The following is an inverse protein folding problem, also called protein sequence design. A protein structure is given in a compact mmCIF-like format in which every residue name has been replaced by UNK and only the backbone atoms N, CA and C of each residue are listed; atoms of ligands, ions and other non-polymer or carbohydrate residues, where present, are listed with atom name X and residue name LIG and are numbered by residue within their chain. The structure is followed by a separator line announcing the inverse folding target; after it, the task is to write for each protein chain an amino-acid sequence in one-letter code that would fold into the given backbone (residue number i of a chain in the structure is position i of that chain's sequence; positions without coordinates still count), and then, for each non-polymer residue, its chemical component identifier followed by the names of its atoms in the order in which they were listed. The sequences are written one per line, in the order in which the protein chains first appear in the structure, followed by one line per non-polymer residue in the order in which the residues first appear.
data_IF_665428931923
#
_entry.id   IF_665428931923
#
_cell.length_a   1.000
_cell.length_b   1.000
_cell.length_c   1.000
_cell.angle_alpha   90.00
_cell.angle_beta   90.00
_cell.angle_gamma   90.00
#
_symmetry.space_group_name_H-M   'P 1'
#
loop_
_entity.id
_entity.type
_entity.pdbx_description
1 polymer ?
#
# COMPACT_ATOMS: atom_id res chain seq x y z
N UNK A 1 4.56 16.96 2.30
CA UNK A 1 5.08 16.00 0.65
C UNK A 1 3.61 15.69 0.35
N UNK A 2 4.16 16.30 -1.13
CA UNK A 2 2.88 15.34 -1.82
C UNK A 2 3.71 14.58 -3.34
N UNK A 3 3.27 14.16 -4.04
CA UNK A 3 3.75 13.56 -5.40
C UNK A 3 2.45 13.45 -6.05
N UNK A 4 2.64 13.45 -7.47
CA UNK A 4 1.94 12.74 -8.37
C UNK A 4 1.70 11.56 -8.21
N UNK A 5 0.11 10.96 -7.80
CA UNK A 5 -0.36 9.62 -7.53
C UNK A 5 -0.04 8.72 -6.19
N UNK A 6 0.22 10.22 -5.32
CA UNK A 6 -0.13 9.67 -3.97
C UNK A 6 -1.40 8.63 -3.69
N UNK A 7 -2.74 9.34 -4.02
CA UNK A 7 -3.51 8.91 -3.81
C UNK A 7 -4.20 7.80 -5.08
N UNK A 8 -3.34 7.42 -6.00
CA UNK A 8 -3.88 6.27 -6.83
C UNK A 8 -3.83 4.97 -6.29
N UNK A 9 -2.84 4.42 -5.32
CA UNK A 9 -2.69 3.45 -4.48
C UNK A 9 -3.71 2.98 -3.67
N UNK A 10 -4.19 4.35 -2.87
CA UNK A 10 -5.28 4.45 -1.77
C UNK A 10 -6.69 3.94 -2.38
N UNK A 11 -6.62 4.33 -4.10
CA UNK A 11 -8.24 4.49 -4.41
C UNK A 11 -8.56 2.88 -4.71
N UNK A 12 -7.25 2.40 -5.09
CA UNK A 12 -7.35 1.20 -5.65
C UNK A 12 -7.23 0.07 -4.74
N UNK A 13 -6.63 0.32 -3.35
CA UNK A 13 -6.99 -0.45 -2.24
C UNK A 13 -7.90 -0.02 -1.23
N UNK A 14 -8.40 0.62 -1.27
CA UNK A 14 -9.15 0.94 -0.28
C UNK A 14 -10.63 1.64 -0.69
N UNK A 15 -11.56 1.16 0.15
CA UNK A 15 -13.01 1.79 -0.36
C UNK A 15 -12.85 3.48 -0.48
N UNK A 16 -13.92 4.31 -0.80
CA UNK A 16 -13.49 5.64 -1.43
C UNK A 16 -14.07 6.20 -0.04
N UNK A 17 -14.97 5.47 1.03
CA UNK A 17 -15.22 6.39 1.90
C UNK A 17 -13.42 6.30 2.99
N UNK A 18 -12.98 4.94 2.96
CA UNK A 18 -11.27 4.67 3.91
C UNK A 18 -10.63 5.56 3.30
N UNK A 19 -10.06 5.75 2.20
CA UNK A 19 -9.44 6.27 1.30
C UNK A 19 -9.74 8.05 1.68
N UNK A 20 -10.74 8.76 1.59
CA UNK A 20 -10.87 9.57 2.33
C UNK A 20 -10.40 10.14 3.56
N UNK A 21 -10.71 9.44 4.69
CA UNK A 21 -10.51 8.77 6.16
C UNK A 21 -9.11 9.12 6.21
N UNK A 22 -8.42 8.31 5.17
CA UNK A 22 -7.11 8.20 5.41
C UNK A 22 -6.36 9.58 4.90
N UNK A 23 -6.59 10.38 3.04
CA UNK A 23 -5.81 11.47 3.01
C UNK A 23 -6.08 12.39 3.89
N UNK A 24 -7.29 12.74 3.88
CA UNK A 24 -8.03 14.14 3.81
C UNK A 24 -7.95 13.94 5.33
N UNK A 25 -7.95 13.30 6.40
CA UNK A 25 -8.72 13.44 7.74
C UNK A 25 -7.19 12.91 8.39
N UNK A 26 -6.22 12.60 7.87
CA UNK A 26 -5.32 11.79 8.41
C UNK A 26 -5.32 10.77 9.78
N UNK A 27 -6.53 9.98 9.81
CA UNK A 27 -6.95 9.54 10.84
C UNK A 27 -5.95 8.56 11.49
N UNK A 28 -6.29 8.56 12.75
CA UNK A 28 -5.22 7.22 13.32
C UNK A 28 -6.15 5.84 13.74
N UNK A 29 -5.33 5.12 13.22
CA UNK A 29 -6.10 3.60 13.76
C UNK A 29 -5.76 2.83 14.85
N UNK A 30 -6.56 1.87 15.37
CA UNK A 30 -6.03 0.99 16.18
C UNK A 30 -6.00 -0.07 15.43
N UNK A 31 -5.47 -1.41 15.52
CA UNK A 31 -5.20 -2.78 15.04
C UNK A 31 -6.86 -2.88 14.68
N UNK A 32 -7.55 -3.14 15.48
CA UNK A 32 -9.44 -3.51 15.47
C UNK A 32 -9.68 -2.82 13.90
N UNK A 33 -9.80 -1.47 14.65
CA UNK A 33 -10.08 -0.41 13.19
C UNK A 33 -9.82 -0.62 11.61
N UNK A 34 -8.63 -0.71 12.13
CA UNK A 34 -8.30 -0.97 10.32
C UNK A 34 -8.35 -2.19 9.75
N UNK A 35 -8.44 -3.57 10.81
CA UNK A 35 -9.07 -4.31 10.33
C UNK A 35 -10.58 -3.97 10.06
N UNK A 36 -11.40 -4.22 10.45
CA UNK A 36 -12.57 -3.24 9.70
C UNK A 36 -12.60 -2.49 8.67
N UNK A 37 -12.52 -1.62 8.81
CA UNK A 37 -11.90 -0.63 7.41
C UNK A 37 -11.03 -1.28 5.91
N UNK A 38 -10.47 -2.59 6.31
CA UNK A 38 -10.10 -2.66 5.35
C UNK A 38 -8.80 -2.46 5.70
N UNK A 39 -7.63 -2.00 6.09
CA UNK A 39 -6.66 -1.24 6.20
C UNK A 39 -5.24 -2.65 5.99
N UNK A 40 -5.82 -3.27 6.90
CA UNK A 40 -5.21 -4.77 6.98
C UNK A 40 -5.88 -5.84 6.69
N UNK A 41 -5.56 -6.99 6.79
CA UNK A 41 -6.28 -8.40 6.06
C UNK A 41 -6.16 -8.93 7.27
N UNK A 42 -5.31 -9.17 8.13
CA UNK A 42 -4.99 -9.87 9.47
C UNK A 42 -4.89 -9.23 10.95
N UNK A 43 -4.97 -9.41 12.06
CA UNK A 43 -4.80 -9.17 13.35
C UNK A 43 -3.89 -10.49 13.90
N UNK A 44 -2.73 -10.21 14.11
CA UNK A 44 -2.36 -10.79 15.23
C UNK A 44 -1.41 -10.57 16.67
N UNK A 45 -0.69 -11.36 17.19
CA UNK A 45 0.29 -10.74 18.24
C UNK A 45 1.33 -10.36 17.58
N UNK A 46 2.42 -9.65 18.44
CA UNK A 46 3.59 -8.68 17.52
C UNK A 46 4.83 -9.97 17.35
N UNK A 47 4.29 -11.02 18.43
CA UNK A 47 5.79 -11.83 18.80
C UNK A 47 5.50 -12.87 17.53
N UNK A 48 4.24 -12.96 17.27
CA UNK A 48 4.02 -14.26 16.08
C UNK A 48 3.83 -13.65 14.60
N UNK A 49 3.88 -11.96 14.61
CA UNK A 49 3.49 -11.49 13.18
C UNK A 49 4.56 -12.04 12.17
N UNK A 50 5.67 -12.03 12.16
CA UNK A 50 6.16 -12.45 11.15
C UNK A 50 5.90 -14.26 10.62
N UNK A 51 5.89 -15.38 11.45
CA UNK A 51 5.68 -16.36 11.21
C UNK A 51 4.18 -16.44 10.65
N UNK A 52 3.17 -15.64 10.85
CA UNK A 52 1.75 -15.28 10.22
C UNK A 52 2.30 -14.52 8.82
N UNK A 53 2.83 -13.37 8.30
CA UNK A 53 3.00 -13.10 6.89
C UNK A 53 4.19 -14.30 6.59
N UNK A 54 4.68 -14.89 6.71
CA UNK A 54 5.29 -16.36 6.36
C UNK A 54 4.43 -17.29 5.81
N UNK A 55 3.63 -17.74 6.61
CA UNK A 55 2.38 -18.67 6.50
C UNK A 55 1.43 -18.06 4.79
N UNK A 56 1.25 -16.88 5.15
CA UNK A 56 0.33 -16.13 3.99
C UNK A 56 1.12 -16.43 2.84
N UNK A 57 2.97 -16.05 3.35
CA UNK A 57 3.75 -15.85 1.88
C UNK A 57 3.62 -17.36 0.42
N UNK A 58 3.75 -18.40 2.12
CA UNK A 58 3.97 -19.55 1.01
C UNK A 58 2.77 -20.06 0.59
N UNK A 59 1.53 -20.18 1.28
CA UNK A 59 0.62 -20.16 0.23
C UNK A 59 0.66 -19.43 -1.12
N UNK A 60 0.76 -18.31 -1.06
CA UNK A 60 0.94 -17.54 -2.45
C UNK A 60 2.15 -18.00 -3.47
N UNK A 61 3.28 -18.01 -2.69
CA UNK A 61 4.32 -18.32 -3.53
C UNK A 61 4.51 -19.66 -4.68
N UNK A 62 3.67 -20.31 -4.44
CA UNK A 62 3.71 -21.79 -5.48
C UNK A 62 2.89 -20.85 -6.62
N UNK A 63 1.56 -20.16 -6.91
CA UNK A 63 0.61 -19.22 -7.68
C UNK A 63 2.10 -18.25 -8.26
N UNK A 64 2.71 -17.66 -7.80
CA UNK A 64 4.10 -16.74 -8.37
C UNK A 64 4.90 -17.77 -9.40
N UNK A 65 5.20 -18.68 -9.42
CA UNK A 65 6.08 -19.48 -10.55
C UNK A 65 5.10 -19.84 -11.94
N UNK A 66 3.85 -19.39 -11.61
CA UNK A 66 3.28 -19.52 -13.47
C UNK A 66 3.61 -18.48 -14.04
N UNK A 67 4.36 -17.84 -13.56
CA UNK A 67 3.75 -15.70 -14.15
C UNK A 67 2.88 -15.07 -13.96
N UNK A 68 1.54 -15.79 -14.34
CA UNK A 68 0.70 -15.19 -14.62
C UNK A 68 0.06 -13.92 -12.88
N UNK A 69 0.52 -14.24 -11.62
CA UNK A 69 -0.13 -13.67 -11.10
C UNK A 69 0.60 -11.89 -10.85
N UNK A 70 1.99 -12.29 -11.44
CA UNK A 70 2.65 -10.92 -11.15
C UNK A 70 2.12 -9.83 -12.78
N UNK A 71 1.36 -10.77 -13.79
CA UNK A 71 0.78 -9.81 -14.69
C UNK A 71 -0.77 -9.41 -14.23
N UNK A 72 -1.70 -10.00 -13.50
CA UNK A 72 -2.38 -9.96 -13.14
C UNK A 72 -2.39 -8.86 -11.44
N UNK A 73 -1.33 -8.97 -11.02
CA UNK A 73 -1.02 -7.91 -9.88
C UNK A 73 -0.24 -6.52 -10.81
N UNK A 74 -0.18 -6.54 -11.85
CA UNK A 74 0.33 -5.08 -12.93
C UNK A 74 -1.01 -4.75 -13.43
N UNK A 75 -1.96 -5.35 -13.90
CA UNK A 75 -3.10 -5.04 -13.99
C UNK A 75 -3.91 -4.21 -12.94
N UNK A 76 -4.12 -5.24 -11.95
CA UNK A 76 -4.53 -4.49 -10.83
C UNK A 76 -3.99 -3.15 -10.36
N UNK A 77 -2.93 -3.12 -10.45
CA UNK A 77 -2.24 -1.65 -9.49
C UNK A 77 -0.49 -1.39 -10.05
N UNK A 78 -0.89 -1.23 -11.41
CA UNK A 78 0.27 -1.14 -12.53
C UNK A 78 0.23 0.68 -12.88
N UNK A 79 -1.19 1.38 -12.76
CA UNK A 79 -0.63 3.08 -12.41
C UNK A 79 0.06 3.12 -11.36
N UNK A 80 -1.05 2.91 -10.22
CA UNK A 80 0.31 3.18 -8.96
C UNK A 80 1.57 2.66 -9.10
N UNK A 81 1.79 1.37 -9.36
CA UNK A 81 3.31 0.90 -9.62
C UNK A 81 4.02 2.20 -10.33
N UNK A 82 3.65 2.67 -11.59
CA UNK A 82 3.92 3.90 -12.52
C UNK A 82 4.59 5.17 -11.74
N UNK A 83 3.53 5.48 -10.99
CA UNK A 83 3.40 6.65 -10.27
C UNK A 83 4.51 6.74 -9.23
N UNK A 84 4.72 5.50 -8.40
CA UNK A 84 5.69 5.52 -7.68
C UNK A 84 7.07 5.26 -8.12
N UNK A 85 6.89 4.95 -9.48
CA UNK A 85 8.43 4.70 -9.81
C UNK A 85 9.25 6.06 -10.43
N UNK A 86 8.11 7.27 -10.50
CA UNK A 86 8.20 8.39 -10.92
C UNK A 86 9.62 9.26 -9.69
N UNK A 87 8.73 8.98 -8.79
CA UNK A 87 9.09 9.57 -7.26
C UNK A 87 10.59 8.48 -6.79
N UNK A 88 10.80 7.56 -7.45
CA UNK A 88 11.88 6.70 -7.01
C UNK A 88 12.94 6.97 -6.90
N UNK A 89 13.81 7.32 -6.17
CA UNK A 89 15.43 7.56 -6.07
C UNK A 89 16.13 6.71 -7.14
N UNK A 90 15.92 5.27 -7.08
CA UNK A 90 16.51 4.49 -8.30
C UNK A 90 15.86 4.43 -9.46
N UNK A 91 15.03 4.98 -9.41
CA UNK A 91 14.22 5.32 -11.33
C UNK A 91 14.41 6.87 -11.60
N UNK A 92 14.34 7.71 -10.61
CA UNK A 92 14.17 9.05 -11.27
C UNK A 92 14.80 10.32 -10.21
N UNK A 93 14.80 11.44 -10.54
CA UNK A 93 15.58 12.29 -10.04
C UNK A 93 14.78 13.03 -9.01
N UNK A 94 15.41 13.54 -8.10
CA UNK A 94 14.65 14.15 -6.67
C UNK A 94 13.21 15.07 -7.16
N UNK A 95 12.38 14.44 -6.99
CA UNK A 95 10.63 15.34 -7.39
C UNK A 95 9.93 16.29 -6.37
N UNK A 96 10.67 15.79 -4.75
CA UNK A 96 10.19 15.96 -3.80
C UNK A 96 10.03 17.62 -3.76
N UNK A 97 8.90 18.07 -3.80
CA UNK A 97 8.77 19.64 -2.77
C UNK A 97 8.69 19.44 -1.41
N UNK A 98 9.53 20.26 -0.54
CA UNK A 98 9.58 20.23 0.67
C UNK A 98 8.61 20.90 1.08
N UNK A 99 8.13 20.55 2.31
CA UNK A 99 6.50 20.83 2.60
C UNK A 99 6.86 22.11 3.48
N UNK A 100 6.03 23.04 3.02
CA UNK A 100 6.55 24.64 3.32
C UNK A 100 6.22 25.24 4.64
N UNK A 101 5.49 23.85 5.78
CA UNK A 101 5.64 24.33 7.13
C UNK A 101 6.65 23.05 7.84
N UNK A 102 7.34 22.70 8.53
CA UNK A 102 7.40 22.63 9.20
C UNK A 102 6.24 22.56 10.50
N UNK A 103 5.66 21.40 10.90
CA UNK A 103 4.62 21.41 12.14
C UNK A 103 6.20 20.90 13.43
#
# INVERSE_FOLDING_TARGET
MHFQGMGTLLSLKLSPKIARKMLLQAHKWTGKEALADGVVDEIVKPDVMLDAALKIAQEWAPKAKAGVYGVLRNELYGEATRSFALISHVHSRETNRRALVKL
#
